data_IF_592097953107
#
_entry.id   IF_592097953107
#
_cell.length_a   1.000
_cell.length_b   1.000
_cell.length_c   1.000
_cell.angle_alpha   90.00
_cell.angle_beta   90.00
_cell.angle_gamma   90.00
#
_symmetry.space_group_name_H-M   'P 1'
#
loop_
_entity.id
_entity.type
_entity.pdbx_description
1 polymer ?
#
# COMPACT_ATOMS: atom_id res chain seq x y z
N UNK A 1 25.24 -4.16 -47.15
CA UNK A 1 25.81 -3.73 -45.60
C UNK A 1 25.39 -2.29 -45.36
N UNK A 2 24.35 -1.81 -44.90
CA UNK A 2 24.32 -0.85 -43.69
C UNK A 2 24.87 -0.56 -42.42
N UNK A 3 25.57 0.93 -42.30
CA UNK A 3 26.41 0.80 -41.48
C UNK A 3 25.13 0.60 -40.10
N UNK A 4 25.82 -0.06 -39.02
CA UNK A 4 24.68 -0.11 -37.88
C UNK A 4 24.93 1.40 -36.98
N UNK A 5 23.93 2.03 -36.53
CA UNK A 5 24.06 2.87 -35.90
C UNK A 5 25.15 2.35 -34.90
N UNK A 6 26.08 4.03 -35.10
CA UNK A 6 26.98 4.01 -33.42
C UNK A 6 25.97 4.29 -32.33
N UNK A 7 26.20 3.47 -30.75
CA UNK A 7 25.20 3.53 -29.41
C UNK A 7 24.99 4.70 -29.32
N UNK A 8 23.80 5.22 -28.82
CA UNK A 8 24.07 6.26 -27.67
C UNK A 8 24.44 6.15 -26.27
N UNK A 9 25.79 6.58 -25.89
CA UNK A 9 26.10 6.45 -24.47
C UNK A 9 25.10 7.03 -23.40
N UNK A 10 25.12 6.23 -22.20
CA UNK A 10 24.86 7.00 -21.06
C UNK A 10 25.89 6.56 -20.45
N UNK A 11 25.88 7.51 -19.37
CA UNK A 11 26.58 7.89 -18.38
C UNK A 11 26.11 7.43 -16.91
N UNK A 12 26.52 6.51 -16.54
CA UNK A 12 25.74 5.66 -14.86
C UNK A 12 26.37 6.06 -14.00
N UNK A 13 25.96 7.06 -13.23
CA UNK A 13 26.16 7.64 -12.08
C UNK A 13 26.04 6.83 -10.94
N UNK A 14 26.04 6.90 -9.28
CA UNK A 14 25.82 6.34 -8.48
C UNK A 14 25.96 6.82 -7.03
N UNK A 15 24.32 7.44 -6.71
CA UNK A 15 24.35 8.03 -5.40
C UNK A 15 23.17 7.32 -4.53
N UNK A 16 23.01 8.68 -3.05
CA UNK A 16 22.06 8.10 -2.34
C UNK A 16 21.09 8.58 -2.70
N UNK A 17 20.71 9.44 -3.83
CA UNK A 17 19.26 9.84 -3.96
C UNK A 17 19.91 11.43 -5.16
N UNK A 18 18.58 12.10 -4.94
CA UNK A 18 18.44 13.25 -5.85
C UNK A 18 18.43 14.39 -4.83
N UNK A 19 18.92 14.85 -5.21
CA UNK A 19 18.62 16.91 -4.71
C UNK A 19 18.20 17.47 -5.39
N UNK A 20 16.53 17.57 -5.21
CA UNK A 20 15.63 18.29 -6.16
C UNK A 20 15.95 20.25 -6.27
N UNK A 21 16.54 20.52 -5.09
CA UNK A 21 16.78 22.16 -4.95
C UNK A 21 18.26 22.18 -6.28
N UNK A 22 19.13 20.95 -5.57
CA UNK A 22 20.63 21.39 -6.33
C UNK A 22 20.46 20.93 -7.98
N UNK A 23 19.26 20.34 -8.63
CA UNK A 23 19.39 19.06 -9.46
C UNK A 23 20.53 18.38 -9.48
N UNK A 24 21.13 17.63 -8.33
CA UNK A 24 22.46 16.98 -8.72
C UNK A 24 22.12 15.61 -8.10
N UNK A 25 22.65 14.86 -7.82
CA UNK A 25 23.07 13.50 -6.96
C UNK A 25 23.40 13.96 -5.54
N UNK A 26 22.86 13.49 -4.87
CA UNK A 26 22.98 13.47 -3.64
C UNK A 26 23.91 12.31 -2.58
N UNK A 27 24.70 12.92 -2.35
CA UNK A 27 26.10 11.78 -1.91
C UNK A 27 26.09 10.83 -2.28
N UNK A 28 27.52 11.61 -3.49
CA UNK A 28 27.42 9.83 -4.35
C UNK A 28 28.40 8.65 -3.93
N UNK A 29 28.39 7.91 -5.05
CA UNK A 29 28.49 6.59 -4.17
C UNK A 29 29.79 6.18 -5.23
N UNK A 30 30.93 5.37 -4.62
CA UNK A 30 31.80 4.55 -5.77
C UNK A 30 30.73 3.30 -6.37
N UNK A 31 31.00 3.00 -7.64
CA UNK A 31 30.32 1.35 -8.54
C UNK A 31 30.44 0.67 -7.71
N UNK A 32 31.33 0.00 -6.79
CA UNK A 32 31.62 -0.49 -5.59
C UNK A 32 31.14 -0.71 -4.70
N UNK A 33 30.73 0.28 -4.49
CA UNK A 33 29.53 0.97 -2.74
C UNK A 33 28.03 0.25 -2.94
N UNK A 34 27.83 0.83 -4.70
CA UNK A 34 26.87 0.99 -4.82
C UNK A 34 26.39 -0.75 -5.30
N UNK A 35 27.49 -1.23 -5.71
CA UNK A 35 27.25 -3.09 -5.88
C UNK A 35 27.04 -3.57 -4.90
N UNK A 36 28.31 -3.27 -3.32
CA UNK A 36 27.59 -4.24 -2.08
C UNK A 36 26.63 -4.12 -1.91
N UNK A 37 26.25 -2.39 -1.92
CA UNK A 37 24.52 -2.38 -1.54
C UNK A 37 23.71 -2.99 -2.11
N UNK A 38 23.45 -3.26 -3.12
CA UNK A 38 22.63 -3.88 -4.09
C UNK A 38 23.01 -5.28 -3.76
N UNK A 39 23.71 -6.00 -3.54
CA UNK A 39 24.40 -7.45 -2.90
C UNK A 39 23.86 -7.53 -1.78
N UNK A 40 23.50 -6.53 -0.97
CA UNK A 40 23.12 -6.86 0.65
C UNK A 40 21.58 -6.23 1.17
N UNK A 41 20.90 -6.09 -0.12
CA UNK A 41 19.40 -5.48 -0.14
C UNK A 41 19.30 -4.38 0.64
N UNK A 42 20.57 -3.03 0.39
CA UNK A 42 20.40 -1.72 0.67
C UNK A 42 20.13 -0.82 -0.40
N UNK A 43 19.49 0.40 0.00
CA UNK A 43 19.32 1.59 -1.27
C UNK A 43 20.19 2.43 -1.49
N UNK A 44 19.87 2.48 -3.25
CA UNK A 44 20.70 3.04 -3.64
C UNK A 44 20.24 3.85 -4.67
N UNK A 45 20.42 5.15 -5.31
CA UNK A 45 19.68 5.61 -6.30
C UNK A 45 21.39 5.35 -7.69
N UNK A 46 20.76 5.60 -8.72
CA UNK A 46 21.52 5.66 -10.14
C UNK A 46 20.99 6.92 -10.76
N UNK A 47 21.48 7.85 -11.61
CA UNK A 47 21.45 8.41 -11.96
C UNK A 47 22.14 8.41 -13.79
N UNK A 48 21.26 8.26 -14.69
CA UNK A 48 21.61 8.61 -15.92
C UNK A 48 21.80 9.51 -17.27
N UNK A 49 22.68 9.62 -17.42
CA UNK A 49 22.81 10.90 -18.43
C UNK A 49 23.30 10.88 -19.52
N UNK A 50 23.00 11.75 -20.62
CA UNK A 50 23.40 11.72 -22.05
C UNK A 50 24.11 12.98 -22.07
N UNK A 51 24.70 13.06 -22.68
CA UNK A 51 25.52 14.50 -22.56
C UNK A 51 26.09 15.75 -21.74
N UNK A 52 25.96 14.92 -20.41
CA UNK A 52 25.92 15.41 -19.40
C UNK A 52 24.48 15.49 -18.73
N UNK A 53 23.77 15.71 -19.27
CA UNK A 53 22.18 16.46 -19.16
C UNK A 53 21.87 14.48 -18.11
N UNK A 54 21.12 14.99 -16.60
CA UNK A 54 19.83 14.10 -16.37
C UNK A 54 19.19 13.79 -17.17
N UNK A 55 18.63 12.06 -17.34
CA UNK A 55 17.70 11.22 -18.20
C UNK A 55 16.76 10.75 -17.57
N UNK A 56 17.19 10.24 -16.61
CA UNK A 56 16.05 9.42 -15.70
C UNK A 56 17.39 9.18 -14.31
N UNK A 57 16.59 8.55 -13.26
CA UNK A 57 16.71 8.52 -11.96
C UNK A 57 16.16 7.27 -11.31
N UNK A 58 17.37 5.76 -11.29
CA UNK A 58 16.42 4.74 -10.81
C UNK A 58 16.90 4.76 -9.28
N UNK A 59 15.99 4.57 -8.65
CA UNK A 59 15.84 4.47 -7.13
C UNK A 59 15.61 2.67 -6.69
N UNK A 60 16.82 1.94 -6.25
CA UNK A 60 16.94 0.58 -6.24
C UNK A 60 17.04 0.48 -4.35
N UNK A 61 15.90 -0.27 -4.05
CA UNK A 61 15.85 -1.13 -2.84
C UNK A 61 15.91 -2.96 -3.16
N UNK A 62 16.53 -3.09 -3.13
CA UNK A 62 16.34 -5.08 -3.57
C UNK A 62 15.59 -5.55 -2.02
N UNK A 63 16.31 -5.09 -0.91
CA UNK A 63 15.91 -5.55 0.63
C UNK A 63 13.92 -5.61 0.66
N UNK A 64 14.24 -4.20 0.11
CA UNK A 64 12.30 -4.04 0.13
C UNK A 64 12.13 -4.53 -1.39
N UNK A 65 12.35 -4.83 -2.43
CA UNK A 65 11.32 -5.26 -3.26
C UNK A 65 11.18 -4.33 -4.15
N UNK A 66 12.30 -3.09 -4.17
CA UNK A 66 11.12 -2.07 -4.80
C UNK A 66 12.47 -1.78 -6.01
N UNK A 67 12.13 -0.89 -6.98
CA UNK A 67 12.60 -0.44 -8.08
C UNK A 67 11.85 0.36 -8.49
N UNK A 68 12.16 2.19 -8.41
CA UNK A 68 11.60 3.47 -9.03
C UNK A 68 12.42 4.19 -10.43
N UNK A 69 11.88 4.13 -10.85
CA UNK A 69 12.34 4.86 -12.18
C UNK A 69 11.84 6.15 -12.63
N UNK A 70 12.51 7.32 -12.30
CA UNK A 70 12.06 9.05 -12.54
C UNK A 70 12.58 9.34 -14.35
N UNK A 71 11.92 9.54 -14.65
CA UNK A 71 11.89 10.63 -16.03
C UNK A 71 12.24 12.22 -15.49
N UNK A 72 13.23 12.96 -16.12
CA UNK A 72 12.99 14.46 -16.36
C UNK A 72 12.34 14.79 -16.91
N UNK A 73 11.95 16.39 -16.61
CA UNK A 73 11.63 17.39 -17.81
C UNK A 73 12.71 18.23 -18.27
N UNK A 74 12.36 19.12 -19.20
CA UNK A 74 13.33 19.76 -19.52
C UNK A 74 13.80 21.17 -18.66
N UNK A 75 13.43 20.58 -17.72
CA UNK A 75 13.89 22.33 -16.32
C UNK A 75 14.19 21.02 -15.13
N UNK A 76 14.69 19.56 -15.57
CA UNK A 76 15.06 18.82 -15.11
C UNK A 76 14.72 18.48 -13.54
N UNK A 77 13.10 18.41 -13.22
CA UNK A 77 12.52 17.99 -12.62
C UNK A 77 11.80 16.77 -12.55
N UNK A 78 11.67 15.39 -12.09
CA UNK A 78 11.13 14.49 -11.77
C UNK A 78 9.48 14.86 -12.22
N UNK A 79 9.69 14.24 -13.53
CA UNK A 79 7.72 14.77 -14.10
C UNK A 79 7.38 13.56 -14.39
N UNK A 80 8.13 12.21 -14.57
CA UNK A 80 7.62 10.83 -14.74
C UNK A 80 7.88 9.75 -13.87
N UNK A 81 7.33 8.98 -13.01
CA UNK A 81 7.67 7.87 -11.91
C UNK A 81 7.15 6.67 -12.66
N UNK A 82 7.91 5.55 -12.81
CA UNK A 82 7.38 4.03 -12.80
C UNK A 82 7.98 3.32 -11.65
N UNK A 83 7.08 2.64 -10.72
CA UNK A 83 7.11 2.31 -9.86
C UNK A 83 7.14 0.40 -9.67
N UNK A 84 8.39 -0.47 -9.84
CA UNK A 84 8.38 -1.69 -9.66
C UNK A 84 7.77 -2.18 -8.47
N UNK A 85 7.29 -3.52 -8.16
CA UNK A 85 7.99 -4.72 -6.95
C UNK A 85 8.31 -5.94 -7.62
N UNK A 86 8.81 -6.20 -6.54
CA UNK A 86 9.58 -7.98 -6.39
C UNK A 86 8.43 -8.62 -6.06
N UNK A 87 7.74 -10.13 -7.14
CA UNK A 87 7.10 -10.57 -6.34
C UNK A 87 7.70 -12.01 -6.22
N UNK A 88 8.78 -12.34 -6.35
CA UNK A 88 9.78 -13.13 -6.30
C UNK A 88 10.33 -13.50 -7.44
N UNK A 89 9.78 -13.71 -8.83
CA UNK A 89 9.62 -14.04 -10.01
C UNK A 89 10.35 -13.33 -11.00
N UNK A 90 9.14 -12.13 -10.99
CA UNK A 90 9.76 -10.75 -11.94
C UNK A 90 9.23 -9.50 -10.89
N UNK A 91 9.81 -8.46 -11.67
CA UNK A 91 9.06 -7.22 -11.01
C UNK A 91 7.69 -6.66 -11.88
N UNK A 92 6.74 -6.29 -10.93
CA UNK A 92 5.53 -5.77 -11.20
C UNK A 92 5.48 -4.62 -11.15
N UNK A 93 5.30 -3.61 -12.46
CA UNK A 93 4.66 -2.38 -12.26
C UNK A 93 3.33 -2.29 -11.49
N UNK A 94 3.59 -1.71 -10.65
CA UNK A 94 2.39 -1.12 -9.53
C UNK A 94 1.79 0.36 -9.67
N UNK A 95 2.93 1.28 -10.23
CA UNK A 95 2.22 2.77 -9.98
C UNK A 95 3.10 3.27 -11.54
N UNK A 96 2.38 3.91 -12.31
CA UNK A 96 2.81 4.78 -13.27
C UNK A 96 2.52 6.48 -12.94
N UNK A 97 2.87 7.33 -12.71
CA UNK A 97 2.55 8.81 -12.62
C UNK A 97 3.24 9.47 -13.41
N UNK A 98 2.46 10.95 -13.72
CA UNK A 98 3.51 11.66 -14.15
C UNK A 98 2.48 13.09 -13.56
N UNK A 99 3.37 14.22 -13.62
CA UNK A 99 3.17 15.24 -12.88
C UNK A 99 3.49 16.40 -14.39
N UNK A 100 2.29 16.85 -15.32
CA UNK A 100 2.38 17.63 -15.67
C UNK A 100 2.14 19.33 -15.63
N UNK A 101 3.51 19.29 -15.72
CA UNK A 101 3.35 21.44 -14.80
C UNK A 101 3.22 21.99 -16.38
N UNK A 102 2.13 23.06 -16.38
CA UNK A 102 1.88 23.95 -17.03
C UNK A 102 3.09 25.07 -17.21
N UNK A 103 4.04 25.94 -16.34
CA UNK A 103 5.10 26.72 -16.30
C UNK A 103 6.33 25.92 -15.68
N UNK A 104 7.36 26.83 -15.84
CA UNK A 104 8.84 26.36 -15.66
C UNK A 104 9.17 26.78 -13.98
N UNK A 105 7.95 27.68 -13.44
CA UNK A 105 8.39 27.80 -12.31
C UNK A 105 7.99 27.07 -11.22
N UNK A 106 7.09 26.04 -11.95
CA UNK A 106 5.87 25.17 -10.84
C UNK A 106 6.94 24.56 -10.14
N UNK A 107 6.93 24.03 -8.72
CA UNK A 107 8.07 22.92 -8.24
C UNK A 107 8.16 21.71 -8.22
N UNK A 108 8.79 20.90 -8.15
CA UNK A 108 8.92 19.60 -8.37
C UNK A 108 7.65 18.90 -7.97
N UNK A 109 6.87 17.92 -8.62
CA UNK A 109 5.58 17.49 -7.84
C UNK A 109 4.27 18.53 -7.72
N UNK A 110 4.64 19.77 -7.87
CA UNK A 110 3.45 20.53 -7.69
C UNK A 110 2.67 20.75 -8.75
N UNK A 111 2.63 19.89 -9.71
CA UNK A 111 1.59 20.25 -10.76
C UNK A 111 0.34 19.82 -10.87
N UNK A 112 -0.03 20.95 -11.18
CA UNK A 112 -2.42 21.53 -11.23
C UNK A 112 -2.43 19.95 -11.69
N UNK A 113 -1.36 19.38 -13.17
CA UNK A 113 -2.27 17.77 -13.42
C UNK A 113 -1.12 17.10 -13.70
N UNK A 114 -2.58 15.78 -12.36
CA UNK A 114 -1.45 14.58 -12.05
C UNK A 114 -2.27 13.43 -13.17
N UNK A 115 -1.47 12.68 -13.34
CA UNK A 115 -2.15 11.46 -13.78
C UNK A 115 -1.83 10.05 -13.28
N UNK A 116 -2.09 9.29 -12.64
CA UNK A 116 -1.76 8.13 -12.03
C UNK A 116 -2.38 6.78 -12.56
N UNK A 117 -1.77 6.25 -12.79
CA UNK A 117 -2.15 4.60 -13.31
C UNK A 117 -1.43 3.96 -12.32
N UNK A 118 -2.31 2.63 -11.86
CA UNK A 118 -2.53 1.79 -10.47
C UNK A 118 -3.07 0.28 -11.25
N UNK A 119 -1.52 -0.51 -11.29
CA UNK A 119 -1.83 -1.71 -11.50
C UNK A 119 -2.10 -3.11 -10.95
N UNK A 120 -2.72 -3.94 -10.38
CA UNK A 120 -2.85 -5.22 -9.94
C UNK A 120 -2.46 -6.28 -10.46
N UNK A 121 -2.42 -7.26 -10.29
CA UNK A 121 -2.20 -8.75 -11.09
C UNK A 121 -3.24 -9.04 -11.67
N UNK A 122 -4.00 -9.33 -12.97
CA UNK A 122 -4.81 -9.65 -13.73
C UNK A 122 -6.22 -8.82 -13.39
N UNK A 123 -6.20 -7.74 -13.17
CA UNK A 123 -7.43 -6.68 -12.78
C UNK A 123 -6.72 -5.72 -14.18
N UNK A 124 -7.92 -5.15 -13.91
CA UNK A 124 -8.21 -3.78 -14.39
C UNK A 124 -7.22 -2.64 -14.31
N UNK A 125 -6.34 -1.84 -15.04
CA UNK A 125 -5.82 -0.83 -14.54
C UNK A 125 -6.54 0.24 -14.13
N UNK A 126 -6.64 1.21 -12.87
CA UNK A 126 -7.23 2.14 -12.20
C UNK A 126 -6.54 3.19 -12.98
N UNK A 127 -6.72 3.89 -13.84
CA UNK A 127 -6.31 5.61 -13.98
C UNK A 127 -7.53 7.03 -13.00
N UNK A 128 -6.42 7.45 -12.58
CA UNK A 128 -6.71 8.67 -12.01
C UNK A 128 -6.32 9.69 -12.44
N UNK A 129 -7.01 10.77 -12.98
CA UNK A 129 -6.64 11.87 -13.06
C UNK A 129 -7.13 13.21 -12.44
N UNK A 130 -6.18 13.71 -11.63
CA UNK A 130 -6.62 15.20 -10.92
C UNK A 130 -6.12 16.11 -11.60
N UNK A 131 -6.70 17.45 -11.76
CA UNK A 131 -6.43 18.83 -11.92
C UNK A 131 -7.40 19.56 -10.68
N UNK A 132 -6.11 19.93 -10.33
CA UNK A 132 -6.80 21.18 -9.37
C UNK A 132 -7.88 22.14 -9.37
N UNK A 133 -8.06 22.86 -11.06
CA UNK A 133 -9.17 23.06 -11.59
C UNK A 133 -10.82 22.37 -12.04
N UNK A 134 -9.90 21.62 -12.13
CA UNK A 134 -11.68 20.69 -13.00
C UNK A 134 -11.88 19.48 -12.11
N UNK A 135 -11.09 19.00 -11.07
CA UNK A 135 -11.74 18.13 -10.25
C UNK A 135 -10.81 16.77 -9.99
N UNK A 136 -11.28 15.28 -9.92
CA UNK A 136 -10.43 14.19 -9.53
C UNK A 136 -11.41 13.47 -10.59
N UNK A 137 -10.99 12.09 -11.38
CA UNK A 137 -12.08 11.59 -12.42
C UNK A 137 -10.77 10.19 -12.44
N UNK A 138 -11.54 9.33 -12.13
CA UNK A 138 -11.26 7.59 -11.91
C UNK A 138 -11.79 6.53 -13.06
N UNK A 139 -11.36 5.95 -13.82
CA UNK A 139 -11.58 5.21 -14.89
C UNK A 139 -10.92 3.81 -14.25
N UNK A 140 -11.28 2.89 -15.48
CA UNK A 140 -10.27 1.32 -15.63
C UNK A 140 -10.54 1.16 -16.93
N UNK A 141 -9.26 0.70 -17.31
CA UNK A 141 -9.06 0.11 -18.56
C UNK A 141 -7.86 -1.23 -18.73
N UNK A 142 -8.30 -2.11 -19.40
CA UNK A 142 -7.41 -3.09 -19.56
C UNK A 142 -5.95 -3.12 -20.73
N UNK A 143 -5.00 -3.28 -19.71
CA UNK A 143 -3.27 -3.20 -20.50
C UNK A 143 -3.06 -4.33 -21.14
N UNK A 144 -2.31 -4.69 -22.06
CA UNK A 144 -1.71 -5.93 -22.44
C UNK A 144 -0.86 -6.73 -21.25
N UNK A 145 -1.01 -7.75 -20.97
CA UNK A 145 -0.09 -8.24 -19.49
C UNK A 145 1.22 -8.30 -19.64
N UNK A 146 1.56 -8.10 -20.98
CA UNK A 146 3.24 -8.43 -21.51
C UNK A 146 4.19 -7.23 -20.56
N UNK A 147 3.12 -5.61 -20.65
CA UNK A 147 3.46 -4.53 -20.38
C UNK A 147 3.81 -4.31 -19.10
N UNK A 148 3.85 -4.79 -18.32
CA UNK A 148 3.93 -4.36 -17.02
C UNK A 148 4.59 -5.56 -15.91
N UNK A 149 5.39 -6.51 -16.74
CA UNK A 149 6.06 -7.51 -15.62
C UNK A 149 7.33 -7.83 -16.59
N UNK A 150 8.57 -7.28 -15.84
CA UNK A 150 9.81 -7.32 -16.04
C UNK A 150 10.66 -7.94 -15.53
N UNK A 151 12.15 -8.67 -15.68
CA UNK A 151 12.93 -9.41 -15.02
C UNK A 151 13.73 -8.40 -13.96
N UNK A 152 13.71 -9.29 -12.86
CA UNK A 152 14.70 -8.74 -11.37
C UNK A 152 16.02 -8.37 -12.36
N UNK A 153 15.97 -6.89 -11.98
CA UNK A 153 17.72 -6.33 -12.60
C UNK A 153 18.88 -6.19 -11.68
N UNK A 154 19.59 -7.35 -12.74
CA UNK A 154 21.34 -7.23 -12.13
C UNK A 154 21.22 -6.13 -12.08
N UNK A 155 22.64 -6.02 -11.24
CA UNK A 155 23.70 -4.80 -10.98
C UNK A 155 24.18 -4.42 -12.17
N UNK A 156 23.74 -3.29 -12.57
CA UNK A 156 24.28 -2.92 -13.91
C UNK A 156 23.49 -2.45 -15.25
N UNK A 157 21.90 -3.33 -15.05
CA UNK A 157 20.92 -3.43 -15.62
C UNK A 157 19.58 -2.52 -15.19
N UNK A 158 19.59 -1.50 -16.14
CA UNK A 158 18.22 -0.70 -15.35
C UNK A 158 17.24 -0.35 -16.22
N UNK A 159 16.10 -0.53 -15.79
CA UNK A 159 14.64 -0.76 -16.56
C UNK A 159 14.18 0.67 -17.43
N UNK A 160 15.32 1.04 -18.49
CA UNK A 160 15.34 2.30 -19.43
C UNK A 160 15.18 1.33 -20.71
N UNK A 161 14.70 2.84 -21.41
CA UNK A 161 15.13 2.20 -23.37
C UNK A 161 15.41 4.07 -23.69
N UNK A 162 15.11 3.61 -24.67
CA UNK A 162 15.83 4.61 -25.74
C UNK A 162 14.68 5.92 -25.71
N UNK A 163 13.26 5.53 -25.59
CA UNK A 163 12.40 6.48 -25.25
C UNK A 163 12.29 6.99 -24.02
N UNK A 164 12.34 6.32 -23.38
CA UNK A 164 12.30 7.15 -21.69
C UNK A 164 13.61 8.21 -21.83
N UNK A 165 14.97 8.13 -22.22
CA UNK A 165 15.91 8.46 -21.94
C UNK A 165 15.81 9.65 -23.29
N UNK A 166 15.12 9.93 -24.13
CA UNK A 166 15.16 10.73 -24.99
C UNK A 166 16.04 10.52 -26.39
N UNK A 167 16.23 8.91 -26.40
CA UNK A 167 17.85 8.85 -27.09
C UNK A 167 17.15 7.46 -28.00
N UNK A 168 18.45 7.31 -29.15
CA UNK A 168 18.47 6.56 -30.19
C UNK A 168 18.54 4.94 -29.48
N UNK A 169 18.14 3.76 -29.86
CA UNK A 169 19.19 2.58 -29.78
C UNK A 169 20.26 2.37 -30.56
N UNK A 170 21.08 0.99 -30.52
CA UNK A 170 21.26 0.88 -28.70
C UNK A 170 21.53 1.64 -27.88
N UNK A 171 21.61 0.96 -27.17
CA UNK A 171 21.84 2.21 -25.57
C UNK A 171 23.26 1.41 -25.12
N UNK A 172 24.68 2.29 -25.25
CA UNK A 172 25.95 1.56 -24.43
C UNK A 172 25.86 2.33 -22.81
N UNK A 173 25.71 1.23 -21.87
CA UNK A 173 25.85 2.13 -20.44
C UNK A 173 27.57 2.28 -19.93
N UNK A 174 27.45 3.03 -20.10
CA UNK A 174 28.73 3.53 -19.35
C UNK A 174 29.44 3.86 -17.83
N UNK A 175 29.85 3.34 -16.68
CA UNK A 175 30.12 3.96 -15.96
C UNK A 175 30.78 5.28 -15.57
N UNK A 176 30.35 6.28 -14.97
CA UNK A 176 31.07 7.57 -14.46
C UNK A 176 32.29 6.87 -13.66
N UNK A 177 33.49 7.85 -13.57
CA UNK A 177 34.49 8.24 -12.85
C UNK A 177 33.59 8.12 -11.59
N UNK A 178 34.43 7.16 -10.35
CA UNK A 178 33.91 7.31 -9.20
C UNK A 178 34.15 8.91 -8.26
N UNK A 179 33.08 8.89 -7.58
CA UNK A 179 33.44 10.74 -6.91
C UNK A 179 34.45 10.67 -6.15
N UNK A 180 35.03 12.12 -6.13
CA UNK A 180 35.99 12.60 -5.49
C UNK A 180 36.23 12.04 -3.87
N UNK A 181 35.39 12.44 -3.70
CA UNK A 181 34.16 12.48 -2.06
C UNK A 181 32.78 11.13 -2.02
N UNK A 182 32.72 10.37 -1.55
CA UNK A 182 31.67 9.65 -1.23
C UNK A 182 31.45 9.61 0.36
N UNK A 183 30.14 9.17 0.01
CA UNK A 183 28.45 9.05 0.66
C UNK A 183 29.65 8.11 2.36
N UNK A 184 29.72 9.22 3.29
CA UNK A 184 30.22 8.07 4.51
C UNK A 184 29.02 8.31 5.66
N UNK A 185 28.81 6.79 6.03
CA UNK A 185 27.81 6.86 7.18
C UNK A 185 26.32 6.32 7.04
N UNK A 186 25.22 6.46 8.14
CA UNK A 186 24.02 6.07 7.60
C UNK A 186 23.79 6.42 6.12
N UNK A 187 22.95 5.79 5.85
CA UNK A 187 21.95 6.17 4.48
C UNK A 187 21.32 7.42 5.00
N UNK A 188 20.78 8.65 3.79
CA UNK A 188 20.31 9.43 4.15
C UNK A 188 18.45 9.20 3.82
N UNK A 189 17.42 9.42 4.44
CA UNK A 189 16.12 9.24 4.12
C UNK A 189 15.50 10.37 3.33
N UNK A 190 16.79 10.70 2.30
CA UNK A 190 15.47 11.65 1.21
C UNK A 190 14.53 10.80 0.35
N UNK A 191 15.19 9.34 0.05
CA UNK A 191 13.28 8.59 -0.22
C UNK A 191 13.96 7.14 0.66
N UNK A 192 12.73 6.18 0.49
CA UNK A 192 12.44 4.84 0.73
C UNK A 192 11.89 4.44 -0.11
N UNK A 193 12.08 3.13 -0.32
CA UNK A 193 11.00 2.42 -0.50
C UNK A 193 9.19 2.37 -0.13
N UNK A 194 8.48 2.46 -0.76
CA UNK A 194 6.66 2.56 -0.37
C UNK A 194 6.51 1.38 0.17
N UNK A 195 6.35 1.82 1.41
CA UNK A 195 5.85 0.54 2.43
C UNK A 195 4.08 0.91 2.97
N UNK A 196 3.65 -0.82 2.82
CA UNK A 196 2.53 -0.31 3.18
C UNK A 196 2.01 0.62 4.71
N UNK A 197 0.51 0.51 4.59
CA UNK A 197 0.35 0.71 6.02
C UNK A 197 0.99 -0.46 7.33
N UNK A 198 1.17 0.39 8.44
CA UNK A 198 1.33 -0.51 9.37
C UNK A 198 0.89 0.36 10.92
N UNK A 199 0.42 -1.18 11.73
CA UNK A 199 -0.74 -0.72 12.72
C UNK A 199 -0.40 0.16 13.82
N UNK A 200 -0.82 1.64 14.13
CA UNK A 200 -0.24 2.23 14.94
C UNK A 200 -1.30 2.19 16.43
N UNK A 201 -0.77 1.63 17.66
CA UNK A 201 -1.05 2.46 19.08
C UNK A 201 -2.35 1.53 19.13
N UNK A 202 -2.77 0.16 18.59
CA UNK A 202 -3.72 -1.02 18.58
C UNK A 202 -3.35 -1.44 20.33
N UNK A 203 -2.43 -2.14 20.62
CA UNK A 203 -2.49 -2.28 22.05
C UNK A 203 -2.73 -0.89 23.07
N UNK A 204 -2.40 0.13 23.06
CA UNK A 204 -3.18 1.12 23.71
C UNK A 204 -4.29 1.35 23.43
N UNK A 205 -4.76 1.40 22.48
CA UNK A 205 -6.37 1.27 22.22
C UNK A 205 -7.45 0.62 23.02
N UNK A 206 -6.63 -0.83 23.43
CA UNK A 206 -7.47 -1.41 25.00
C UNK A 206 -6.45 -1.61 26.07
N UNK A 207 -5.78 -0.38 26.54
CA UNK A 207 -5.60 -0.41 27.80
C UNK A 207 -6.53 1.22 28.33
N UNK A 208 -7.14 1.23 29.43
CA UNK A 208 -8.13 2.08 29.66
C UNK A 208 -6.98 2.88 30.51
N UNK A 209 -7.87 4.31 30.17
CA UNK A 209 -7.17 5.69 30.62
C UNK A 209 -5.30 6.09 30.00
N UNK A 210 -5.57 5.41 28.73
CA UNK A 210 -3.83 4.98 28.16
C UNK A 210 -4.50 6.61 27.25
N UNK A 211 -3.42 7.83 27.33
CA UNK A 211 -3.94 9.12 26.67
C UNK A 211 -3.06 8.83 25.12
N UNK A 212 -3.76 8.96 23.62
CA UNK A 212 -3.32 9.26 22.89
C UNK A 212 -3.25 10.57 21.90
N UNK A 213 -1.91 11.02 21.62
CA UNK A 213 -2.44 12.18 20.60
C UNK A 213 -2.10 12.08 18.99
N UNK A 214 -2.66 12.10 18.02
CA UNK A 214 -2.26 12.50 16.54
C UNK A 214 -1.24 12.87 16.01
N UNK A 215 -1.09 12.73 14.98
CA UNK A 215 -0.26 14.18 14.00
C UNK A 215 -0.42 15.38 14.01
N UNK A 216 -1.90 15.27 14.26
CA UNK A 216 -2.64 16.40 14.22
C UNK A 216 -3.09 17.01 15.47
N UNK A 217 -2.51 16.61 16.51
CA UNK A 217 -2.45 17.06 17.75
C UNK A 217 -3.58 17.08 18.43
N UNK A 218 -4.89 16.36 18.07
CA UNK A 218 -5.78 16.02 18.73
C UNK A 218 -5.77 14.77 20.09
N UNK A 219 -6.13 14.98 20.60
CA UNK A 219 -6.18 13.97 21.78
C UNK A 219 -7.25 13.03 22.05
N UNK A 220 -6.94 11.67 22.27
CA UNK A 220 -7.74 10.69 22.56
C UNK A 220 -7.78 9.99 23.83
N UNK A 221 -8.62 9.91 25.28
CA UNK A 221 -8.36 9.26 26.17
C UNK A 221 -9.52 7.85 25.79
N UNK A 222 -8.62 6.93 26.23
CA UNK A 222 -9.10 5.14 26.00
C UNK A 222 -9.86 5.06 26.99
N UNK A 223 -11.01 4.96 27.04
CA UNK A 223 -12.46 4.42 27.67
C UNK A 223 -11.91 2.13 27.75
N UNK A 224 -12.82 1.60 29.14
CA UNK A 224 -13.13 0.52 29.20
C UNK A 224 -13.50 -0.06 27.96
N UNK A 225 -12.57 -1.39 27.53
CA UNK A 225 -12.54 -2.09 26.55
C UNK A 225 -14.45 -2.72 26.48
N UNK A 226 -15.22 -2.66 25.96
CA UNK A 226 -17.04 -3.11 26.16
C UNK A 226 -17.21 -4.44 25.40
N UNK A 227 -17.78 -5.17 25.88
CA UNK A 227 -17.61 -6.76 25.42
C UNK A 227 -19.00 -6.22 24.17
N UNK A 228 -18.48 -7.25 22.92
CA UNK A 228 -19.42 -7.13 22.10
C UNK A 228 -20.29 -8.27 22.44
N UNK A 229 -19.46 -9.48 22.52
CA UNK A 229 -19.96 -10.73 22.40
C UNK A 229 -18.53 -11.68 22.70
N UNK A 230 -19.28 -13.23 22.15
CA UNK A 230 -18.37 -14.38 21.84
C UNK A 230 -18.72 -15.02 20.10
N UNK A 231 -17.65 -15.26 20.11
CA UNK A 231 -17.89 -15.52 18.51
C UNK A 231 -17.63 -16.85 18.32
N UNK A 232 -18.29 -17.67 17.80
CA UNK A 232 -18.26 -18.97 17.41
C UNK A 232 -17.34 -19.13 15.98
N UNK A 233 -16.63 -19.72 15.96
CA UNK A 233 -15.73 -20.16 14.65
C UNK A 233 -15.49 -21.56 14.66
N UNK A 234 -16.47 -22.23 14.04
CA UNK A 234 -16.63 -23.36 13.82
C UNK A 234 -15.46 -23.87 12.71
N UNK A 235 -14.83 -23.11 12.29
CA UNK A 235 -14.00 -23.57 10.76
C UNK A 235 -12.58 -22.93 11.33
N UNK A 236 -12.73 -22.28 11.68
CA UNK A 236 -11.46 -21.04 12.51
C UNK A 236 -11.30 -20.15 11.42
N UNK A 237 -11.63 -19.78 10.43
CA UNK A 237 -11.49 -18.68 8.95
C UNK A 237 -12.44 -17.85 9.18
N UNK A 238 -11.81 -16.67 9.56
CA UNK A 238 -12.13 -15.29 10.30
C UNK A 238 -12.58 -14.51 8.69
N UNK A 239 -13.62 -13.73 9.01
CA UNK A 239 -13.85 -13.18 8.09
C UNK A 239 -14.50 -11.69 8.61
N UNK A 240 -14.33 -10.46 7.89
CA UNK A 240 -14.83 -9.22 8.10
C UNK A 240 -15.45 -8.67 7.18
N UNK A 241 -16.59 -8.08 7.54
CA UNK A 241 -17.67 -7.49 6.63
C UNK A 241 -18.75 -6.43 7.04
N UNK A 242 -18.87 -5.60 5.77
CA UNK A 242 -20.29 -4.88 6.36
C UNK A 242 -21.62 -6.12 6.17
N UNK A 243 -22.01 -6.86 7.09
CA UNK A 243 -22.90 -7.67 6.94
C UNK A 243 -24.61 -6.95 5.89
N UNK A 244 -24.79 -6.19 5.39
CA UNK A 244 -25.85 -5.33 5.04
C UNK A 244 -25.32 -5.42 3.73
N UNK A 245 -24.45 -5.08 3.46
CA UNK A 245 -24.03 -4.34 1.88
C UNK A 245 -23.34 -5.70 1.33
N UNK A 246 -22.80 -6.79 2.14
CA UNK A 246 -22.15 -7.90 1.62
C UNK A 246 -22.11 -8.19 -0.27
N UNK A 247 -23.35 -8.55 -0.24
CA UNK A 247 -23.93 -8.65 -1.63
C UNK A 247 -23.72 -7.88 -2.64
N UNK A 248 -23.80 -6.52 -2.38
CA UNK A 248 -23.31 -5.41 -3.09
C UNK A 248 -21.83 -5.39 -3.69
N UNK A 249 -21.11 -5.42 -2.69
CA UNK A 249 -19.57 -5.76 -3.00
C UNK A 249 -19.15 -6.96 -3.57
N UNK A 250 -20.10 -8.13 -4.19
CA UNK A 250 -19.71 -9.14 -4.69
C UNK A 250 -19.18 -10.60 -3.81
N UNK A 251 -18.98 -11.74 -4.70
CA UNK A 251 -18.76 -12.64 -4.00
C UNK A 251 -17.21 -12.57 -3.24
N UNK A 252 -16.69 -11.87 -3.52
CA UNK A 252 -15.03 -11.98 -2.59
C UNK A 252 -15.42 -10.74 -1.38
N UNK A 253 -16.59 -10.74 -1.61
CA UNK A 253 -16.01 -9.31 -0.03
C UNK A 253 -17.00 -10.81 1.35
N UNK A 254 -17.14 -11.39 1.28
CA UNK A 254 -17.19 -12.80 2.08
C UNK A 254 -15.84 -13.60 2.34
N UNK A 255 -14.60 -13.23 1.45
CA UNK A 255 -13.35 -14.65 1.40
C UNK A 255 -12.76 -14.06 3.00
N UNK A 256 -12.67 -15.09 3.27
CA UNK A 256 -11.84 -15.42 5.13
C UNK A 256 -10.22 -14.78 4.45
N UNK A 257 -9.55 -14.34 5.62
CA UNK A 257 -8.38 -14.05 5.74
C UNK A 257 -7.85 -15.51 6.03
N UNK A 258 -6.49 -15.24 4.74
CA UNK A 258 -5.90 -16.71 5.11
C UNK A 258 -5.48 -16.97 6.01
N UNK A 259 -5.01 -16.32 7.12
CA UNK A 259 -4.60 -16.96 8.82
C UNK A 259 -5.99 -17.26 9.89
N UNK A 260 -5.68 -18.69 9.71
CA UNK A 260 -6.94 -19.72 10.55
C UNK A 260 -6.41 -19.72 11.74
N UNK A 261 -7.29 -19.76 12.77
CA UNK A 261 -7.77 -20.13 14.59
C UNK A 261 -7.81 -21.21 14.64
N UNK A 262 -7.37 -22.26 15.50
CA UNK A 262 -8.47 -23.15 16.06
C UNK A 262 -9.77 -23.21 16.01
N UNK A 263 -10.95 -24.31 15.63
CA UNK A 263 -12.28 -23.75 16.36
C UNK A 263 -12.35 -23.94 17.55
N UNK A 264 -13.15 -23.08 17.84
CA UNK A 264 -13.67 -22.47 19.27
C UNK A 264 -14.74 -21.25 19.32
N UNK A 265 -14.85 -21.01 20.31
CA UNK A 265 -15.47 -19.51 20.84
C UNK A 265 -15.11 -18.69 21.19
N UNK A 266 -14.56 -18.13 21.05
CA UNK A 266 -13.75 -16.40 20.98
C UNK A 266 -13.99 -14.79 21.49
N UNK A 267 -14.11 -13.93 22.69
CA UNK A 267 -14.67 -13.08 22.91
C UNK A 267 -14.09 -11.75 22.10
N UNK A 268 -15.31 -11.18 21.54
CA UNK A 268 -14.99 -9.86 21.04
C UNK A 268 -15.61 -8.67 21.47
N UNK A 269 -14.38 -7.35 21.49
CA UNK A 269 -14.70 -6.45 22.75
C UNK A 269 -14.54 -5.24 21.39
N UNK A 270 -14.95 -3.90 22.16
CA UNK A 270 -14.48 -2.50 21.34
C UNK A 270 -13.52 -1.82 22.08
N UNK A 271 -12.80 -0.79 21.12
CA UNK A 271 -11.79 -0.49 21.47
C UNK A 271 -12.70 1.44 21.88
N UNK A 272 -12.87 1.63 23.25
CA UNK A 272 -13.53 3.22 22.98
C UNK A 272 -12.90 4.56 23.20
N UNK A 273 -12.47 5.50 22.67
CA UNK A 273 -11.91 6.72 22.56
C UNK A 273 -13.12 8.15 22.98
N UNK A 274 -12.68 8.77 24.03
CA UNK A 274 -13.12 9.98 24.20
C UNK A 274 -12.17 11.34 23.38
N UNK A 275 -12.73 11.62 22.45
CA UNK A 275 -11.56 12.95 21.73
C UNK A 275 -12.03 14.39 22.76
N UNK A 276 -10.72 15.06 23.24
CA UNK A 276 -11.15 16.02 24.05
C UNK A 276 -11.71 17.18 23.16
N UNK A 277 -13.02 17.50 23.79
CA UNK A 277 -13.55 18.94 23.22
C UNK A 277 -14.52 18.13 21.98
N UNK A 278 -15.16 16.54 22.33
CA UNK A 278 -16.26 16.31 21.77
C UNK A 278 -17.20 15.59 23.19
N UNK A 279 -18.21 15.46 22.75
CA UNK A 279 -19.13 14.53 23.58
C UNK A 279 -19.39 13.07 23.22
N UNK A 280 -19.13 11.89 24.33
CA UNK A 280 -19.71 10.85 23.82
C UNK A 280 -18.82 10.29 23.25
N UNK A 281 -18.30 8.67 23.56
CA UNK A 281 -17.11 7.88 23.10
C UNK A 281 -17.64 7.25 21.82
N UNK A 282 -16.30 7.08 20.74
CA UNK A 282 -16.49 6.46 19.43
C UNK A 282 -15.57 5.31 19.41
N UNK A 283 -16.10 4.30 18.45
CA UNK A 283 -15.35 2.73 18.38
C UNK A 283 -13.89 3.30 17.76
N UNK A 284 -12.75 2.80 18.20
CA UNK A 284 -11.60 3.04 17.49
C UNK A 284 -11.34 2.23 17.17
N UNK A 285 -11.04 1.19 17.90
CA UNK A 285 -11.22 -0.26 17.13
C UNK A 285 -12.11 -1.88 17.70
N UNK A 286 -11.92 -2.84 17.13
CA UNK A 286 -12.57 -3.85 17.61
C UNK A 286 -11.54 -5.41 17.69
N UNK A 287 -11.75 -5.95 18.71
CA UNK A 287 -10.69 -6.57 19.17
C UNK A 287 -11.16 -8.16 19.06
N UNK A 288 -11.22 -9.16 17.96
CA UNK A 288 -11.49 -11.08 18.29
C UNK A 288 -10.53 -11.42 18.90
N UNK A 289 -10.20 -11.82 19.88
CA UNK A 289 -9.19 -11.82 21.11
C UNK A 289 -9.08 -14.24 20.92
N UNK A 290 -8.01 -14.34 20.08
CA UNK A 290 -7.60 -15.48 20.51
C UNK A 290 -7.29 -16.35 21.48
N UNK A 291 -5.83 -15.45 22.08
CA UNK A 291 -5.00 -16.26 23.08
C UNK A 291 -5.39 -15.18 24.15
N UNK A 292 -4.51 -15.35 25.36
CA UNK A 292 -3.87 -14.82 26.25
C UNK A 292 -2.72 -14.21 26.38
N UNK A 293 -1.64 -14.78 25.50
CA UNK A 293 -0.48 -13.96 25.26
C UNK A 293 -0.32 -12.96 24.79
N UNK A 294 0.73 -12.33 25.17
CA UNK A 294 0.78 -10.70 24.86
C UNK A 294 1.38 -10.73 23.65
N UNK A 295 0.85 -9.86 22.55
CA UNK A 295 0.98 -9.85 21.30
C UNK A 295 2.90 -9.22 21.27
N UNK A 296 3.05 -9.45 20.29
CA UNK A 296 4.63 -8.90 20.00
C UNK A 296 5.05 -8.15 18.78
N UNK A 297 4.44 -9.36 17.80
CA UNK A 297 4.58 -8.54 16.15
C UNK A 297 2.90 -8.64 15.41
N UNK A 298 2.85 -7.49 14.77
CA UNK A 298 1.61 -7.52 13.78
C UNK A 298 1.69 -7.23 12.64
N UNK A 299 0.40 -8.04 11.50
CA UNK A 299 0.49 -8.37 10.36
C UNK A 299 -1.07 -7.68 9.95
N UNK A 300 -0.65 -7.37 8.27
CA UNK A 300 -2.30 -7.46 7.83
C UNK A 300 -2.73 -8.43 7.42
N UNK A 301 -4.51 -8.28 8.08
CA UNK A 301 -4.85 -9.57 7.18
C UNK A 301 -5.26 -9.41 6.02
N UNK A 302 -4.67 -10.62 5.26
CA UNK A 302 -5.10 -10.75 4.13
C UNK A 302 -5.39 -12.27 3.26
N UNK A 303 -6.66 -11.31 2.36
CA UNK A 303 -7.35 -12.09 1.85
C UNK A 303 -7.41 -13.37 0.79
N UNK A 304 -7.07 -14.29 0.12
CA UNK A 304 -6.54 -14.64 -1.14
C UNK A 304 -6.21 -13.71 -2.25
N UNK A 305 -5.37 -13.71 -3.14
CA UNK A 305 -4.82 -12.93 -3.73
C UNK A 305 -4.43 -11.45 -3.75
N UNK A 306 -4.51 -11.31 -2.26
CA UNK A 306 -4.15 -10.21 -1.65
C UNK A 306 -2.62 -10.31 -1.19
N UNK A 307 -1.81 -9.20 -1.96
CA UNK A 307 -0.24 -8.91 -1.59
C UNK A 307 0.60 -7.64 -1.36
N UNK A 308 0.69 -7.58 0.06
CA UNK A 308 1.32 -7.02 0.68
C UNK A 308 2.47 -5.82 0.26
N UNK A 309 2.61 -6.36 -0.84
CA UNK A 309 4.16 -5.71 -1.02
C UNK A 309 3.63 -5.13 -2.91
N UNK A 310 2.40 -5.11 -2.46
CA UNK A 310 1.76 -4.34 -3.62
C UNK A 310 1.39 -3.20 -3.39
N UNK A 311 1.22 -2.93 -2.02
CA UNK A 311 0.75 -1.91 -1.56
C UNK A 311 1.55 -0.39 -1.19
N UNK A 312 1.14 0.66 -1.75
CA UNK A 312 1.83 1.93 -1.90
C UNK A 312 2.05 3.09 -0.28
N UNK A 313 2.47 3.39 -0.45
CA UNK A 313 3.07 4.42 1.36
C UNK A 313 1.59 4.47 1.47
N UNK A 314 1.40 3.79 2.94
CA UNK A 314 0.46 3.86 3.91
C UNK A 314 -1.13 3.21 3.36
N UNK A 315 -0.82 2.65 1.98
CA UNK A 315 -1.66 1.75 1.55
C UNK A 315 -2.36 0.73 2.08
N UNK A 316 -3.32 0.24 2.78
CA UNK A 316 -3.37 -1.54 3.01
C UNK A 316 -4.99 -1.80 2.06
N UNK A 317 -5.07 -2.74 2.39
CA UNK A 317 -6.31 -3.86 1.91
C UNK A 317 -7.22 -3.54 3.42
N UNK A 318 -8.50 -3.35 3.00
CA UNK A 318 -9.46 -3.50 4.21
C UNK A 318 -11.13 -3.97 3.73
N UNK A 319 -11.75 -4.21 4.32
CA UNK A 319 -13.16 -4.56 4.23
C UNK A 319 -13.73 -3.37 4.41
N UNK A 320 -14.56 -3.07 3.54
CA UNK A 320 -15.38 -2.02 2.83
C UNK A 320 -16.57 -2.04 4.09
N UNK A 321 -17.05 -0.56 4.37
CA UNK A 321 -18.41 -0.71 5.12
C UNK A 321 -18.76 0.87 4.75
N UNK A 322 -20.41 0.56 4.37
CA UNK A 322 -21.32 1.53 3.87
C UNK A 322 -22.74 1.37 4.76
N UNK A 323 -22.97 0.49 5.48
CA UNK A 323 -24.11 0.70 6.38
C UNK A 323 -23.74 1.45 7.79
N UNK A 324 -22.50 2.12 8.15
CA UNK A 324 -21.88 2.23 9.23
C UNK A 324 -21.61 1.01 10.54
N UNK A 325 -21.68 -0.32 10.23
CA UNK A 325 -21.37 -1.34 10.29
C UNK A 325 -20.64 -2.07 10.13
N UNK A 326 -19.68 -3.04 10.69
CA UNK A 326 -18.86 -3.89 10.36
C UNK A 326 -19.13 -5.19 11.30
N UNK A 327 -18.75 -6.17 11.02
CA UNK A 327 -18.89 -7.61 11.46
C UNK A 327 -17.50 -8.70 11.75
N UNK A 328 -17.07 -9.49 12.35
CA UNK A 328 -16.74 -10.33 12.31
C UNK A 328 -17.31 -11.79 12.20
N UNK A 329 -17.11 -12.94 11.13
CA UNK A 329 -18.19 -13.88 11.44
C UNK A 329 -16.85 -15.12 10.99
N UNK A 330 -17.60 -15.90 11.34
CA UNK A 330 -16.58 -17.55 10.32
C UNK A 330 -17.18 -17.53 9.33
N UNK A 331 -16.10 -18.13 8.38
CA UNK A 331 -16.44 -18.65 7.02
C UNK A 331 -17.76 -18.79 6.62
N UNK A 332 -18.36 -19.73 7.67
CA UNK A 332 -19.41 -21.03 7.15
C UNK A 332 -20.97 -20.50 7.56
N UNK A 333 -20.77 -18.86 8.45
CA UNK A 333 -21.84 -18.44 8.77
C UNK A 333 -22.60 -17.65 8.02
N UNK A 334 -22.47 -18.29 6.69
CA UNK A 334 -23.80 -17.86 5.53
C UNK A 334 -25.42 -17.61 5.68
N UNK A 335 -25.47 -18.82 6.63
CA UNK A 335 -27.03 -18.76 6.78
C UNK A 335 -27.22 -17.25 7.83
N UNK A 336 -26.40 -17.40 8.80
CA UNK A 336 -26.43 -16.24 10.03
C UNK A 336 -26.29 -14.59 9.39
N UNK A 337 -25.71 -14.76 8.16
CA UNK A 337 -25.81 -13.22 7.52
C UNK A 337 -26.99 -13.29 6.10
N UNK A 338 -27.37 -14.48 5.84
CA UNK A 338 -28.92 -14.08 5.54
C UNK A 338 -29.53 -13.49 6.00
N UNK A 339 -29.78 -14.10 7.24
CA UNK A 339 -30.51 -14.13 8.79
C UNK A 339 -30.09 -12.23 8.73
N UNK A 340 -29.28 -11.96 8.83
CA UNK A 340 -29.15 -10.60 9.10
C UNK A 340 -29.61 -9.69 7.91
N UNK A 341 -29.30 -10.13 6.94
CA UNK A 341 -30.15 -8.97 5.65
C UNK A 341 -31.53 -9.18 5.42
N UNK A 342 -32.03 -10.53 5.82
CA UNK A 342 -33.38 -10.65 5.95
C UNK A 342 -34.28 -9.39 6.95
N UNK A 343 -33.48 -9.27 8.04
CA UNK A 343 -34.40 -8.69 9.16
C UNK A 343 -34.56 -7.32 8.47
N UNK A 344 -35.51 -6.46 9.27
CA UNK A 344 -35.44 -5.02 9.25
C UNK A 344 -35.16 -3.86 10.66
N UNK A 345 -34.41 -4.57 10.76
CA UNK A 345 -33.42 -3.84 12.10
C UNK A 345 -32.72 -4.78 12.69
N UNK A 346 -31.28 -4.43 12.76
CA UNK A 346 -30.06 -5.10 12.96
C UNK A 346 -30.34 -5.65 14.34
N UNK A 347 -30.71 -5.40 15.67
CA UNK A 347 -31.24 -5.78 16.83
C UNK A 347 -31.80 -7.09 16.79
N UNK A 348 -32.99 -7.35 15.83
CA UNK A 348 -33.84 -8.49 15.48
C UNK A 348 -32.96 -9.35 15.24
N UNK A 349 -32.27 -9.04 13.91
CA UNK A 349 -30.92 -10.16 13.02
C UNK A 349 -30.73 -10.67 14.06
N UNK A 350 -29.81 -9.81 15.21
CA UNK A 350 -28.66 -10.56 16.00
C UNK A 350 -29.42 -11.34 17.20
N UNK A 351 -30.52 -11.21 17.71
CA UNK A 351 -31.11 -11.82 18.73
C UNK A 351 -32.05 -13.56 17.80
N UNK A 352 -31.74 -13.44 16.44
CA UNK A 352 -32.36 -14.31 15.94
C UNK A 352 -31.28 -15.66 15.68
N UNK A 353 -29.91 -14.87 14.95
CA UNK A 353 -28.94 -15.37 14.82
C UNK A 353 -28.50 -16.26 16.45
N UNK A 354 -28.78 -15.64 17.08
CA UNK A 354 -28.08 -16.40 18.67
C UNK A 354 -29.26 -16.87 19.32
N UNK A 355 -30.18 -16.96 18.88
CA UNK A 355 -31.92 -18.23 18.70
C UNK A 355 -31.19 -19.48 18.32
N UNK A 356 -30.95 -19.54 17.16
CA UNK A 356 -30.23 -20.30 16.11
C UNK A 356 -29.56 -21.09 16.58
N UNK A 357 -28.00 -20.12 17.02
CA UNK A 357 -27.61 -21.51 17.19
C UNK A 357 -27.57 -21.89 18.41
N UNK A 358 -28.43 -22.21 19.32
CA UNK A 358 -28.75 -23.27 20.53
C UNK A 358 -27.98 -22.98 21.44
N UNK A 359 -26.72 -22.72 21.45
CA UNK A 359 -26.06 -22.49 22.31
C UNK A 359 -25.61 -20.97 23.41
N UNK A 360 -26.11 -19.80 22.84
CA UNK A 360 -26.38 -18.40 23.46
C UNK A 360 -25.04 -18.04 22.18
N UNK A 361 -23.97 -18.74 22.02
CA UNK A 361 -22.66 -18.01 21.13
C UNK A 361 -23.77 -17.46 20.10
N UNK A 362 -22.66 -16.77 19.13
CA UNK A 362 -23.13 -16.17 17.78
C UNK A 362 -22.15 -16.77 16.81
N UNK A 363 -22.63 -16.83 15.03
CA UNK A 363 -22.07 -16.95 14.32
C UNK A 363 -21.00 -15.87 13.41
N UNK A 364 -21.74 -14.54 14.13
CA UNK A 364 -21.87 -13.68 13.30
C UNK A 364 -22.13 -12.58 14.62
N UNK A 365 -20.81 -11.22 14.99
CA UNK A 365 -20.86 -10.68 15.59
C UNK A 365 -20.67 -8.94 14.92
N UNK A 366 -22.09 -8.54 15.02
CA UNK A 366 -21.75 -7.17 14.54
C UNK A 366 -21.34 -5.78 15.72
N UNK A 367 -20.44 -4.75 14.72
CA UNK A 367 -20.40 -3.08 15.68
C UNK A 367 -20.26 -2.42 14.98
N UNK A 368 -20.23 -0.94 15.68
CA UNK A 368 -20.41 -0.16 14.69
C UNK A 368 -19.49 0.23 14.69
N UNK A 369 -18.85 1.30 13.01
CA UNK A 369 -17.45 1.22 12.15
C UNK A 369 -16.98 2.50 12.75
N UNK A 370 -17.63 2.80 13.82
CA UNK A 370 -16.70 4.02 14.18
C UNK A 370 -17.33 5.24 13.52
N UNK A 371 -16.65 6.02 12.61
CA UNK A 371 -17.16 7.41 11.92
C UNK A 371 -18.16 7.35 10.97
N UNK A 372 -18.41 6.34 10.47
CA UNK A 372 -19.27 5.32 9.47
C UNK A 372 -18.63 4.92 8.41
N UNK A 373 -18.90 4.84 7.31
CA UNK A 373 -18.52 4.41 5.74
C UNK A 373 -16.99 4.32 5.65
N UNK A 374 -16.46 3.50 5.59
CA UNK A 374 -15.31 3.31 4.96
C UNK A 374 -14.37 2.47 4.64
N UNK A 375 -13.29 1.91 4.57
CA UNK A 375 -12.85 1.03 4.60
C UNK A 375 -11.42 0.70 5.59
N UNK A 376 -11.57 -0.49 6.35
CA UNK A 376 -10.79 -0.61 7.37
C UNK A 376 -10.09 -2.14 7.25
N UNK A 377 -8.80 -1.75 7.51
CA UNK A 377 -7.55 -2.87 7.79
C UNK A 377 -7.81 -3.80 9.14
N UNK A 378 -7.70 -5.21 8.69
CA UNK A 378 -7.81 -5.90 10.00
C UNK A 378 -6.27 -6.04 9.94
N UNK A 379 -5.58 -6.13 11.51
CA UNK A 379 -4.41 -6.42 11.80
C UNK A 379 -4.14 -7.93 12.87
N UNK A 380 -3.60 -8.69 12.40
CA UNK A 380 -3.37 -10.21 13.04
C UNK A 380 -1.82 -9.55 14.02
N UNK A 381 -2.54 -10.20 15.57
CA UNK A 381 -1.28 -9.70 16.57
C UNK A 381 -0.50 -11.16 16.64
N UNK A 382 0.46 -11.60 16.67
CA UNK A 382 1.06 -12.76 17.22
C UNK A 382 2.07 -12.66 18.23
N UNK A 383 2.07 -13.91 19.14
CA UNK A 383 2.86 -13.46 20.64
C UNK A 383 4.04 -13.73 20.34
N UNK A 384 5.22 -14.19 20.89
CA UNK A 384 6.59 -14.28 20.70
C UNK A 384 7.05 -15.68 19.86
N UNK A 385 6.19 -16.49 20.23
CA UNK A 385 6.38 -17.80 19.44
C UNK A 385 5.24 -17.83 17.54
N UNK A 386 5.10 -17.32 17.76
CA UNK A 386 4.10 -16.55 16.65
C UNK A 386 2.72 -16.93 16.14
N UNK A 387 2.29 -17.54 17.82
CA UNK A 387 1.21 -17.88 17.39
C UNK A 387 -0.19 -16.40 17.49
N UNK A 388 -1.31 -16.86 16.80
CA UNK A 388 -2.15 -15.98 17.05
C UNK A 388 -2.34 -15.47 18.10
N UNK A 389 -2.52 -14.64 18.85
CA UNK A 389 -3.21 -13.53 19.63
C UNK A 389 -4.49 -13.31 19.45
N UNK A 390 -5.04 -12.27 18.62
CA UNK A 390 -6.35 -11.57 18.09
C UNK A 390 -6.04 -11.11 16.41
N UNK A 391 -7.23 -10.81 16.14
CA UNK A 391 -7.90 -9.70 15.31
C UNK A 391 -8.06 -8.54 15.17
N UNK A 392 -7.84 -7.18 15.02
CA UNK A 392 -8.40 -5.95 15.25
C UNK A 392 -8.68 -5.31 14.14
N UNK A 393 -9.69 -4.86 14.12
CA UNK A 393 -10.38 -4.25 12.89
C UNK A 393 -10.21 -3.09 13.36
N UNK A 394 -9.39 -1.93 12.89
CA UNK A 394 -8.62 -0.78 13.05
C UNK A 394 -9.94 -0.49 12.21
N UNK A 395 -10.17 1.45 12.84
CA UNK A 395 -11.63 2.32 12.32
C UNK A 395 -10.98 3.35 11.97
N UNK A 396 -9.43 3.47 11.96
CA UNK A 396 -8.90 4.44 11.25
C UNK A 396 -8.96 5.76 11.94
N UNK A 397 -9.44 5.45 13.23
CA UNK A 397 -10.03 6.95 14.03
C UNK A 397 -8.90 8.12 14.35
N UNK A 398 -7.34 7.22 14.59
CA UNK A 398 -6.55 8.15 15.25
C UNK A 398 -6.04 8.77 14.14
N UNK A 399 -5.72 8.68 12.95
CA UNK A 399 -5.38 9.25 11.84
C UNK A 399 -3.55 8.84 11.40
N UNK A 400 -3.04 9.44 11.17
CA UNK A 400 -1.18 9.47 11.10
C UNK A 400 -0.44 10.25 11.80
N UNK A 401 0.63 9.49 12.30
CA UNK A 401 1.40 9.93 12.90
C UNK A 401 1.27 9.93 14.92
N UNK A 402 0.79 9.10 14.73
CA UNK A 402 0.25 8.77 16.20
C UNK A 402 1.45 8.31 17.52
N UNK A 403 0.86 9.50 18.31
CA UNK A 403 1.88 8.99 19.49
C UNK A 403 0.96 8.14 20.96
N UNK A 404 1.70 7.04 21.27
CA UNK A 404 1.12 7.16 22.60
C UNK A 404 1.81 7.80 23.80
N UNK A 405 1.11 9.10 24.40
CA UNK A 405 1.53 9.61 25.87
C UNK A 405 2.16 8.45 26.98
N UNK A 406 2.57 7.77 27.09
CA UNK A 406 2.72 6.36 28.05
C UNK A 406 2.65 7.45 29.58
N UNK A 407 1.41 6.68 30.25
CA UNK A 407 1.92 6.28 31.83
C UNK A 407 3.69 5.93 31.80
N UNK A 408 4.88 6.26 32.13
CA UNK A 408 5.92 6.06 32.53
C UNK A 408 5.97 4.27 32.48
N UNK A 409 6.74 4.03 30.95
CA UNK A 409 7.49 2.45 30.75
C UNK A 409 6.82 1.66 29.89
N UNK A 410 6.63 1.64 28.64
CA UNK A 410 6.78 1.16 27.51
C UNK A 410 7.78 1.62 26.49
N UNK A 411 8.09 0.21 26.28
CA UNK A 411 9.23 0.29 24.86
C UNK A 411 8.77 -0.07 23.57
N UNK A 412 8.71 0.16 22.40
CA UNK A 412 8.14 -0.81 21.72
C UNK A 412 9.74 -1.52 21.15
N UNK A 413 8.29 -2.80 20.67
CA UNK A 413 8.98 -4.14 20.17
C UNK A 413 10.25 -3.81 18.77
N UNK A 414 10.88 -4.84 18.74
CA UNK A 414 11.28 -4.14 17.24
C UNK A 414 11.11 -5.40 16.50
N UNK A 415 10.63 -4.92 14.77
CA UNK A 415 9.78 -5.55 14.38
C UNK A 415 10.92 -6.44 13.18
N UNK A 416 10.77 -7.69 13.10
CA UNK A 416 11.59 -8.78 12.31
C UNK A 416 11.11 -8.89 10.82
N UNK A 417 11.64 -8.81 9.43
CA UNK A 417 10.89 -8.98 8.32
C UNK A 417 10.43 -10.50 8.23
N UNK A 418 9.52 -11.16 8.05
CA UNK A 418 9.19 -12.29 7.46
C UNK A 418 7.96 -12.77 6.21
N UNK A 419 8.25 -12.24 5.28
CA UNK A 419 7.18 -12.16 3.98
C UNK A 419 7.14 -13.82 4.38
N UNK A 420 5.65 -14.32 4.13
CA UNK A 420 5.46 -15.25 3.88
C UNK A 420 5.72 -15.98 2.62
N UNK A 421 6.38 -17.12 2.12
CA UNK A 421 6.75 -17.56 0.86
C UNK A 421 5.43 -17.90 0.19
N UNK A 422 5.72 -17.04 -1.02
CA UNK A 422 4.72 -16.70 -2.14
C UNK A 422 4.16 -18.46 -2.61
N UNK A 423 2.77 -18.54 -2.81
CA UNK A 423 1.90 -19.43 -3.66
C UNK A 423 2.19 -18.64 -5.09
N UNK A 424 3.37 -19.31 -5.60
CA UNK A 424 3.64 -19.25 -6.99
C UNK A 424 2.21 -19.61 -7.79
N UNK A 425 1.51 -19.08 -8.63
CA UNK A 425 0.82 -18.78 -9.90
C UNK A 425 0.76 -19.01 -11.32
N UNK A 426 1.52 -20.23 -11.58
CA UNK A 426 2.37 -20.38 -13.36
C UNK A 426 0.87 -19.46 -13.91
N UNK A 427 1.85 -18.70 -14.97
CA UNK A 427 0.84 -18.47 -15.89
C UNK A 427 1.51 -17.44 -17.24
N UNK A 428 2.62 -16.62 -17.15
CA UNK A 428 2.94 -15.43 -18.03
C UNK A 428 4.14 -15.25 -17.25
N UNK A 429 5.63 -15.34 -18.78
CA UNK A 429 7.04 -14.93 -18.64
C UNK A 429 6.56 -13.47 -18.59
N UNK A 430 8.00 -12.81 -17.98
CA UNK A 430 7.87 -11.49 -18.37
C UNK A 430 8.73 -11.10 -19.47
N UNK A 431 7.63 -9.70 -19.97
CA UNK A 431 8.66 -9.25 -21.50
C UNK A 431 9.65 -8.18 -20.70
N UNK A 432 10.48 -7.84 -22.17
CA UNK A 432 11.35 -6.88 -22.14
C UNK A 432 10.69 -5.72 -21.81
N UNK A 433 11.24 -4.48 -20.95
CA UNK A 433 11.00 -3.59 -20.84
C UNK A 433 10.70 -2.24 -21.64
N UNK A 434 9.77 -1.94 -21.95
CA UNK A 434 9.43 -1.51 -23.17
C UNK A 434 8.60 0.40 -22.76
N UNK A 435 9.41 1.42 -22.08
CA UNK A 435 8.40 2.67 -21.82
C UNK A 435 7.63 3.30 -22.84
N UNK A 436 7.91 3.03 -24.04
CA UNK A 436 7.56 3.20 -25.33
C UNK A 436 5.61 3.05 -25.02
N UNK A 437 5.48 1.48 -25.32
CA UNK A 437 4.65 1.01 -25.30
C UNK A 437 3.27 1.49 -23.95
N UNK A 438 4.06 1.77 -22.77
CA UNK A 438 3.47 2.12 -21.35
C UNK A 438 2.83 3.51 -21.83
N UNK A 439 3.67 4.39 -22.45
CA UNK A 439 3.69 5.63 -22.29
C UNK A 439 2.76 6.21 -23.47
N UNK A 440 2.69 5.60 -24.45
CA UNK A 440 1.97 5.53 -25.40
C UNK A 440 0.38 5.70 -25.06
N UNK A 441 -0.11 4.11 -24.67
CA UNK A 441 -1.11 3.67 -23.72
C UNK A 441 -1.86 4.89 -22.74
N UNK A 442 -0.75 5.39 -22.08
CA UNK A 442 -0.93 6.13 -21.25
C UNK A 442 -1.61 7.45 -21.63
N UNK A 443 -0.81 8.16 -22.73
CA UNK A 443 -1.46 9.33 -23.13
C UNK A 443 -2.41 9.26 -24.37
N UNK A 444 -2.58 8.33 -24.93
CA UNK A 444 -4.23 7.97 -25.44
C UNK A 444 -5.39 7.77 -24.87
N UNK A 445 -4.55 7.31 -23.40
CA UNK A 445 -5.96 6.97 -22.54
C UNK A 445 -6.13 8.32 -21.75
N UNK A 446 -5.01 9.45 -21.50
CA UNK A 446 -5.34 11.06 -20.72
C UNK A 446 -5.82 11.67 -22.30
N UNK A 447 -5.44 11.71 -23.44
CA UNK A 447 -6.29 12.55 -24.55
C UNK A 447 -7.26 12.19 -23.91
N UNK A 448 -7.75 10.72 -24.31
CA UNK A 448 -9.48 10.60 -24.47
C UNK A 448 -9.79 10.79 -23.15
N UNK A 449 -9.67 10.84 -22.26
CA UNK A 449 -10.40 11.40 -20.41
C UNK A 449 -10.43 12.89 -20.88
N UNK A 450 -9.32 13.61 -21.26
CA UNK A 450 -9.45 15.05 -21.72
C UNK A 450 -10.43 15.59 -23.09
N UNK A 451 -10.51 14.45 -23.56
CA UNK A 451 -11.56 14.86 -24.27
C UNK A 451 -13.39 14.78 -23.98
N UNK A 452 -13.22 14.15 -23.31
CA UNK A 452 -14.19 13.75 -22.25
C UNK A 452 -14.92 14.24 -21.60
N UNK A 453 -13.66 15.27 -20.66
CA UNK A 453 -13.88 16.04 -20.12
C UNK A 453 -14.19 17.34 -20.53
N UNK A 454 -13.86 17.80 -21.84
CA UNK A 454 -13.84 18.74 -22.54
C UNK A 454 -15.68 18.78 -23.18
N UNK A 455 -15.73 17.94 -23.55
CA UNK A 455 -17.64 18.02 -24.17
C UNK A 455 -17.96 17.91 -23.34
N UNK A 456 -18.12 16.97 -21.95
CA UNK A 456 -19.07 17.51 -20.64
C UNK A 456 -19.36 18.55 -19.73
N UNK A 457 -18.13 19.79 -20.36
CA UNK A 457 -17.97 21.12 -19.46
C UNK A 457 -18.08 21.78 -20.24
N UNK A 458 -18.94 21.47 -21.71
CA UNK A 458 -19.39 22.52 -23.05
C UNK A 458 -18.35 23.52 -23.04
N UNK A 459 -17.09 22.93 -23.30
CA UNK A 459 -16.11 23.44 -24.30
C UNK A 459 -15.77 22.70 -25.98
#
# INVERSE_FOLDING_TARGET
>A
MEPQPEPTRVEVAYCEGWDAAARAPFRPLAERTARERHESGRPYAVLLRIDSEPRALVQVDTGAGYVGVFGFDLAGRRSLKFSYRDLGDHLMLRELKAWRHADDDEPEFGADLRITFRFWPDEPVRTSLEDARRGHFTSFAHLPTPLHRIPLPAFGTWPVDGWLLGAFEPLEFLAAPDPEEEATGPFSELWSAPEAARPIGLEALFTPGAQIRNGQGEMFEVGEPRSVGRLRLSTGRVVAADPATVELQGDLATDPYTVTVPPGVYPVETALVRTAGREGETVAAVRLRIGEAPTATWELALRPGQDERLLGASEYYGFTVDSGTGAFLDAAATAALATYQDADDAEQAEATIRAAAGTGDSELLTYPSGKGDGSYPVWIGRDGDGAVTCFVADMRLLGRGVEALAPRGLIAAPQVPGVPEPVVREGVEPGPFSSQAILEFFNDTADAQAEFWARRMGH
#
